data_IF_749145404025
#
_entry.id   IF_749145404025
#
_cell.length_a   1.000
_cell.length_b   1.000
_cell.length_c   1.000
_cell.angle_alpha   90.00
_cell.angle_beta   90.00
_cell.angle_gamma   90.00
#
_symmetry.space_group_name_H-M   'P 1'
#
loop_
_entity.id
_entity.type
_entity.pdbx_description
1 polymer ?
#
# COMPACT_ATOMS: atom_id res chain seq x y z
N UNK A 1 8.46 0.84 -7.99
CA UNK A 1 7.83 -0.03 -8.54
C UNK A 1 7.22 0.20 -9.47
N UNK A 2 7.56 -0.45 -10.83
CA UNK A 2 6.65 -0.28 -11.59
C UNK A 2 5.88 -1.39 -12.17
N UNK A 3 4.55 -1.20 -12.05
CA UNK A 3 3.42 -2.21 -12.22
C UNK A 3 3.53 -2.97 -13.69
N UNK A 4 3.79 -2.11 -14.45
CA UNK A 4 3.58 -1.54 -15.72
C UNK A 4 5.04 -3.22 -16.28
N UNK A 5 5.90 -2.97 -15.59
CA UNK A 5 7.06 -3.75 -15.89
C UNK A 5 6.51 -5.26 -15.19
N UNK A 6 5.67 -5.49 -13.78
CA UNK A 6 5.19 -6.51 -13.75
C UNK A 6 4.45 -7.58 -14.61
N UNK A 7 3.77 -6.32 -15.28
CA UNK A 7 2.79 -7.15 -16.27
C UNK A 7 3.18 -7.50 -17.47
N UNK A 8 4.56 -6.94 -17.90
CA UNK A 8 5.13 -7.21 -18.79
C UNK A 8 5.73 -8.75 -18.59
N UNK A 9 6.15 -9.06 -17.30
CA UNK A 9 6.72 -10.45 -16.76
C UNK A 9 5.37 -11.44 -16.61
N UNK A 10 4.11 -11.01 -17.07
CA UNK A 10 3.25 -11.71 -16.74
C UNK A 10 2.53 -11.67 -15.47
N UNK A 11 3.24 -11.19 -14.35
CA UNK A 11 2.22 -10.75 -13.22
C UNK A 11 1.51 -9.20 -13.09
N UNK A 12 0.44 -9.39 -12.39
CA UNK A 12 -0.43 -8.04 -12.43
C UNK A 12 -0.65 -8.15 -10.52
N UNK A 13 -0.49 -6.81 -10.42
CA UNK A 13 -1.01 -6.46 -9.05
C UNK A 13 -2.76 -6.01 -8.96
N UNK A 14 -3.29 -6.45 -8.59
CA UNK A 14 -4.57 -6.49 -8.24
C UNK A 14 -5.48 -6.13 -7.18
N UNK A 15 -5.63 -4.31 -7.24
CA UNK A 15 -6.55 -4.03 -5.62
C UNK A 15 -7.71 -5.43 -5.72
N UNK A 16 -7.60 -5.81 -4.22
CA UNK A 16 -8.52 -6.75 -3.82
C UNK A 16 -9.77 -5.67 -2.36
N UNK A 17 -8.88 -5.38 -1.79
CA UNK A 17 -9.94 -4.03 -1.04
C UNK A 17 -9.49 -2.88 -0.74
N UNK A 18 -10.17 -1.82 -0.44
CA UNK A 18 -9.84 -0.38 -0.62
C UNK A 18 -10.63 0.12 0.39
N UNK A 19 -9.91 0.84 1.80
CA UNK A 19 -10.79 1.04 3.07
C UNK A 19 -9.75 2.50 3.36
N UNK A 20 -10.93 3.50 3.77
CA UNK A 20 -10.11 5.00 3.21
C UNK A 20 -11.50 5.67 4.33
N UNK A 21 -10.62 6.10 5.42
CA UNK A 21 -10.73 6.93 6.62
C UNK A 21 -10.33 8.25 6.85
N UNK A 22 -11.64 9.73 6.99
CA UNK A 22 -11.45 10.75 6.76
C UNK A 22 -11.11 10.70 8.21
N UNK A 23 -10.29 11.57 8.72
CA UNK A 23 -10.27 11.77 10.63
C UNK A 23 -10.08 14.00 10.42
N UNK A 24 -9.42 14.59 9.88
CA UNK A 24 -9.27 15.55 10.15
C UNK A 24 -9.59 16.35 8.88
N UNK A 25 -9.75 17.48 8.34
CA UNK A 25 -9.70 17.96 7.34
C UNK A 25 -8.47 18.54 6.69
N UNK A 26 -8.46 18.65 5.57
CA UNK A 26 -7.08 18.85 4.86
C UNK A 26 -7.50 20.13 4.32
N UNK A 27 -6.81 20.97 4.50
CA UNK A 27 -7.19 22.51 3.70
C UNK A 27 -6.13 22.80 2.83
N UNK A 28 -6.93 23.90 1.46
CA UNK A 28 -5.44 24.18 0.53
C UNK A 28 -4.59 24.80 1.20
N UNK A 29 -3.13 24.93 0.67
CA UNK A 29 -2.23 25.04 1.69
C UNK A 29 -1.71 24.25 2.78
N UNK A 30 -2.34 23.73 3.04
CA UNK A 30 -1.84 22.79 4.31
C UNK A 30 -0.95 22.01 4.16
N UNK A 31 0.44 21.98 5.06
CA UNK A 31 1.30 21.04 4.50
C UNK A 31 1.41 19.53 5.42
N UNK A 32 1.30 18.54 4.67
CA UNK A 32 1.20 17.20 5.27
C UNK A 32 2.34 16.50 5.06
N UNK A 33 2.43 15.40 5.74
CA UNK A 33 3.70 13.78 5.55
C UNK A 33 2.78 12.78 5.22
N UNK A 34 2.93 12.08 4.58
CA UNK A 34 2.57 10.61 4.29
C UNK A 34 3.50 9.81 5.01
N UNK A 35 3.18 8.58 5.66
CA UNK A 35 3.87 7.48 5.89
C UNK A 35 3.48 6.21 5.32
N UNK A 36 4.12 5.28 5.09
CA UNK A 36 3.54 4.24 4.14
C UNK A 36 4.54 2.99 4.95
N UNK A 37 3.15 2.02 5.57
CA UNK A 37 3.63 0.47 5.83
C UNK A 37 3.07 -0.21 4.91
N UNK A 38 4.02 -1.26 4.52
CA UNK A 38 3.64 -2.32 3.83
C UNK A 38 3.62 -3.65 4.68
N UNK A 39 3.10 -4.49 4.90
CA UNK A 39 2.83 -5.89 5.26
C UNK A 39 2.41 -6.74 4.45
N UNK A 40 2.75 -8.14 4.53
CA UNK A 40 2.38 -9.43 4.02
C UNK A 40 1.04 -10.00 5.04
N UNK A 41 -0.03 -10.61 4.14
CA UNK A 41 -0.97 -11.06 4.83
C UNK A 41 -1.33 -12.34 4.08
N UNK A 42 -1.07 -13.89 4.24
CA UNK A 42 -1.25 -14.70 3.42
C UNK A 42 -0.57 -14.16 1.75
N UNK A 43 -1.68 -14.14 0.88
CA UNK A 43 -1.96 -13.85 -0.66
C UNK A 43 -1.55 -12.06 -0.27
N UNK A 44 -1.83 -11.51 0.26
CA UNK A 44 -2.38 -10.39 0.29
C UNK A 44 -1.17 -9.42 0.40
N UNK A 45 -0.73 -7.95 0.24
CA UNK A 45 -0.06 -7.16 0.38
C UNK A 45 -0.47 -6.24 0.37
N UNK A 46 -0.95 -5.77 1.90
CA UNK A 46 -1.26 -4.81 2.61
C UNK A 46 -0.82 -3.47 2.54
N UNK A 47 -1.09 -2.62 1.98
CA UNK A 47 -0.31 -1.00 1.84
C UNK A 47 -1.25 -0.12 3.28
N UNK A 48 -0.09 0.67 3.62
CA UNK A 48 -0.91 0.81 5.17
C UNK A 48 -0.85 2.13 5.01
N UNK A 49 -1.15 3.43 4.01
CA UNK A 49 -0.70 4.66 4.34
C UNK A 49 -1.56 6.05 5.11
N UNK A 50 -1.07 6.90 5.83
CA UNK A 50 -1.60 7.52 7.01
C UNK A 50 -0.93 8.80 6.30
N UNK A 51 -1.84 9.57 6.29
CA UNK A 51 -1.63 11.28 5.88
C UNK A 51 -1.89 11.97 7.26
N UNK A 52 -0.52 12.44 7.65
CA UNK A 52 -1.34 13.84 8.84
C UNK A 52 -0.77 15.47 8.74
N UNK A 53 -1.85 16.31 8.92
CA UNK A 53 -1.80 17.63 9.07
C UNK A 53 -0.15 18.07 9.79
N UNK A 54 0.00 18.93 9.02
CA UNK A 54 1.04 19.64 9.76
C UNK A 54 0.71 20.98 10.04
N UNK A 55 0.98 21.75 11.29
CA UNK A 55 2.57 21.27 12.03
C UNK A 55 1.74 20.58 13.59
N UNK A 56 0.48 20.12 13.49
CA UNK A 56 -0.18 19.37 14.74
C UNK A 56 -0.09 18.00 14.21
N UNK A 57 0.44 17.78 13.44
CA UNK A 57 0.60 16.44 13.30
C UNK A 57 -0.54 15.87 13.29
N UNK A 58 -1.56 15.80 13.06
CA UNK A 58 -3.11 14.90 13.40
C UNK A 58 -3.14 14.57 12.33
N UNK A 59 -3.95 13.06 12.29
CA UNK A 59 -4.13 12.10 11.30
C UNK A 59 -4.89 12.64 10.58
N UNK A 60 -5.00 12.60 9.50
CA UNK A 60 -6.10 13.43 8.31
C UNK A 60 -6.71 12.46 7.55
N UNK A 61 -5.92 11.26 7.18
CA UNK A 61 -6.42 10.13 6.55
C UNK A 61 -5.80 8.75 6.77
N UNK A 62 -6.69 7.67 6.81
CA UNK A 62 -5.35 6.57 7.05
C UNK A 62 -6.54 5.56 5.75
N UNK A 63 -5.51 5.54 4.82
CA UNK A 63 -6.08 4.10 3.52
C UNK A 63 -5.31 2.55 4.62
N UNK A 64 -6.29 1.85 3.63
CA UNK A 64 -5.99 0.61 3.86
C UNK A 64 -6.18 0.01 2.13
N UNK A 65 -4.82 -0.36 1.66
CA UNK A 65 -5.17 -1.26 0.18
C UNK A 65 -4.41 -2.70 0.19
N UNK A 66 -5.65 -3.42 -0.08
CA UNK A 66 -5.15 -4.57 0.02
C UNK A 66 -5.09 -5.41 -1.29
N UNK A 67 -3.78 -5.60 -1.56
CA UNK A 67 -3.23 -6.17 -3.40
C UNK A 67 -2.91 -7.29 -3.25
N UNK A 68 -3.69 -8.07 -4.25
CA UNK A 68 -2.98 -9.43 -4.22
C UNK A 68 -2.39 -9.37 -5.87
N UNK A 69 -1.03 -10.62 -6.33
CA UNK A 69 -0.70 -10.56 -7.09
C UNK A 69 -1.41 -11.80 -8.18
N UNK A 70 -1.68 -12.08 -9.36
CA UNK A 70 -2.19 -12.74 -10.24
C UNK A 70 -0.82 -12.71 -11.55
N UNK A 71 -1.19 -13.96 -11.57
CA UNK A 71 0.33 -14.17 -12.79
C UNK A 71 -0.65 -15.55 -13.58
N UNK A 72 -0.51 -15.34 -15.11
CA UNK A 72 -1.45 -16.01 -15.88
C UNK A 72 -3.05 -16.47 -15.37
N UNK A 73 -3.73 -15.47 -14.81
CA UNK A 73 -4.70 -15.61 -14.08
C UNK A 73 -4.76 -16.57 -13.26
N UNK A 74 -4.00 -16.44 -12.17
CA UNK A 74 -4.18 -17.89 -10.99
C UNK A 74 -3.70 -16.52 -9.90
N UNK A 75 -3.99 -16.20 -8.87
CA UNK A 75 -3.37 -15.43 -7.33
C UNK A 75 -2.61 -16.78 -6.96
N UNK A 76 -1.85 -15.40 -6.53
CA UNK A 76 -0.49 -16.10 -6.17
C UNK A 76 0.15 -16.02 -5.07
N UNK A 77 0.85 -16.80 -4.23
CA UNK A 77 1.05 -16.27 -2.62
C UNK A 77 2.19 -15.42 -2.72
N UNK A 78 3.76 -15.82 -3.49
CA UNK A 78 4.57 -15.27 -3.69
C UNK A 78 4.65 -14.68 -5.42
N UNK A 79 5.47 -13.40 -5.23
CA UNK A 79 5.28 -12.81 -6.62
C UNK A 79 6.56 -11.95 -7.18
N UNK A 80 7.30 -11.44 -8.03
CA UNK A 80 8.33 -10.81 -7.74
C UNK A 80 8.14 -9.13 -7.11
N UNK A 81 6.83 -8.97 -6.76
CA UNK A 81 6.48 -7.73 -5.63
C UNK A 81 7.28 -8.57 -3.68
N UNK A 82 7.48 -9.30 -3.61
CA UNK A 82 8.12 -10.13 -2.16
C UNK A 82 9.37 -9.28 -2.55
N UNK A 83 9.88 -9.39 -3.09
CA UNK A 83 11.41 -8.76 -3.42
C UNK A 83 11.59 -7.53 -3.31
N UNK A 84 10.68 -6.86 -4.04
CA UNK A 84 10.72 -5.28 -4.58
C UNK A 84 9.86 -4.30 -3.52
N UNK A 85 9.27 -5.20 -2.20
CA UNK A 85 8.30 -4.67 -1.75
C UNK A 85 9.33 -4.97 -0.22
N UNK A 86 10.14 -5.54 -0.06
CA UNK A 86 10.98 -6.52 1.25
C UNK A 86 11.19 -5.31 1.80
N UNK A 87 11.91 -4.48 1.65
CA UNK A 87 13.07 -3.44 2.18
C UNK A 87 11.63 -2.17 3.21
N UNK A 88 10.09 -2.59 2.75
CA UNK A 88 9.14 -1.51 2.98
C UNK A 88 8.29 -2.65 4.04
N UNK A 89 8.54 -3.90 4.30
CA UNK A 89 7.51 -4.73 5.21
C UNK A 89 7.73 -4.23 6.41
N UNK A 90 6.96 -4.03 7.10
CA UNK A 90 6.86 -3.66 8.46
C UNK A 90 7.42 -5.11 9.44
N UNK A 91 8.61 -4.48 9.88
CA UNK A 91 9.45 -5.57 10.91
C UNK A 91 8.37 -6.15 12.46
N UNK A 92 8.22 -7.39 12.37
CA UNK A 92 7.81 -7.72 13.81
C UNK A 92 8.73 -7.91 14.52
N UNK A 93 8.48 -7.29 15.97
CA UNK A 93 9.31 -7.08 16.86
C UNK A 93 9.18 -8.42 18.21
#
# INVERSE_FOLDING_TARGET
ISFARLHDEGTDAVVARLNMQFKTPLKSQDEFVCRLNIKKDGIKYVFLQDIYRLPDEKLSVRAQVDTVCVTNGRLQATSPLDALLEPYFMKEE
#
